data_IF_253542582652
#
_entry.id   IF_253542582652
#
_cell.length_a   1.000
_cell.length_b   1.000
_cell.length_c   1.000
_cell.angle_alpha   90.00
_cell.angle_beta   90.00
_cell.angle_gamma   90.00
#
_symmetry.space_group_name_H-M   'P 1'
#
loop_
_entity.id
_entity.type
_entity.pdbx_description
1 polymer ?
#
# COMPACT_ATOMS: atom_id res chain seq x y z
N UNK A 1 -6.13 -4.22 -27.33
CA UNK A 1 -5.57 -4.21 -28.07
C UNK A 1 -6.72 -5.37 -29.23
N UNK A 2 -6.52 -4.76 -30.61
CA UNK A 2 -6.70 -5.40 -32.07
C UNK A 2 -5.24 -5.55 -32.80
N UNK A 3 -5.13 -7.33 -33.18
CA UNK A 3 -4.78 -7.39 -33.95
C UNK A 3 -2.77 -7.52 -33.49
N UNK A 4 -2.73 -7.10 -31.99
CA UNK A 4 -1.53 -6.95 -30.96
C UNK A 4 -1.06 -5.53 -30.30
N UNK A 5 -2.33 -4.39 -31.29
CA UNK A 5 -1.68 -3.22 -31.10
C UNK A 5 -2.72 -2.41 -30.07
N UNK A 6 -2.11 -1.27 -29.55
CA UNK A 6 -2.93 -0.63 -28.48
C UNK A 6 -3.67 0.11 -29.44
N UNK A 7 -5.32 0.16 -28.79
CA UNK A 7 -6.51 0.73 -28.92
C UNK A 7 -6.71 1.41 -28.09
N UNK A 8 -7.52 3.16 -28.36
CA UNK A 8 -8.28 3.71 -27.13
C UNK A 8 -9.59 4.05 -28.43
N UNK A 9 -10.71 3.03 -27.72
CA UNK A 9 -12.05 3.20 -28.10
C UNK A 9 -12.51 2.96 -29.95
N UNK A 10 -11.18 2.24 -29.96
CA UNK A 10 -11.10 1.40 -31.14
C UNK A 10 -10.05 1.87 -31.99
N UNK A 11 -9.70 3.20 -32.00
CA UNK A 11 -8.79 3.88 -32.58
C UNK A 11 -7.10 3.17 -32.57
N UNK A 12 -6.71 3.07 -33.13
CA UNK A 12 -5.04 2.52 -32.78
C UNK A 12 -4.56 3.91 -32.44
N UNK A 13 -3.28 2.87 -31.23
CA UNK A 13 -2.66 4.43 -30.82
C UNK A 13 -1.26 3.85 -30.84
N UNK A 14 -0.09 4.91 -31.18
CA UNK A 14 0.99 4.62 -31.22
C UNK A 14 1.86 4.12 -29.95
N UNK A 15 2.07 3.52 -29.77
CA UNK A 15 2.47 2.93 -28.63
C UNK A 15 4.16 1.85 -28.67
N UNK A 16 4.74 1.56 -27.38
CA UNK A 16 6.10 1.50 -27.05
C UNK A 16 6.12 0.11 -26.41
N UNK A 17 6.89 -1.03 -26.49
CA UNK A 17 7.12 -1.76 -25.64
C UNK A 17 7.49 -1.30 -24.30
N UNK A 18 6.76 -2.03 -23.11
CA UNK A 18 7.19 -1.16 -21.75
C UNK A 18 8.32 -1.33 -21.44
N UNK A 19 9.40 -1.99 -21.71
CA UNK A 19 10.80 -1.86 -21.38
C UNK A 19 11.57 -0.40 -21.82
N UNK A 20 11.13 0.24 -23.05
CA UNK A 20 11.43 1.11 -24.00
C UNK A 20 10.70 2.17 -23.01
N UNK A 21 9.59 2.37 -22.82
CA UNK A 21 8.61 2.92 -22.31
C UNK A 21 9.17 3.68 -20.36
N UNK A 22 9.90 2.30 -19.85
CA UNK A 22 10.07 2.68 -18.50
C UNK A 22 11.68 3.28 -18.57
N UNK A 23 12.47 2.90 -19.72
CA UNK A 23 13.62 3.61 -20.35
C UNK A 23 13.46 5.22 -20.56
N UNK A 24 12.69 5.29 -21.47
CA UNK A 24 12.46 6.88 -21.12
C UNK A 24 12.21 7.77 -20.45
N UNK A 25 11.00 6.77 -19.31
CA UNK A 25 10.85 7.41 -18.27
C UNK A 25 12.17 7.97 -17.16
N UNK A 26 12.59 7.22 -16.88
CA UNK A 26 13.87 6.95 -16.16
C UNK A 26 14.76 8.00 -16.49
N UNK A 27 15.23 8.03 -17.57
CA UNK A 27 15.99 9.29 -18.61
C UNK A 27 15.21 10.76 -18.33
N UNK A 28 14.15 10.76 -18.39
CA UNK A 28 13.27 11.85 -18.30
C UNK A 28 13.56 12.26 -16.92
N UNK A 29 13.10 11.51 -15.74
CA UNK A 29 13.02 11.74 -14.33
C UNK A 29 14.48 12.16 -13.93
N UNK A 30 15.74 11.43 -14.76
CA UNK A 30 16.73 11.95 -14.42
C UNK A 30 16.96 13.07 -14.19
N UNK A 31 16.33 13.86 -15.13
CA UNK A 31 17.05 15.29 -15.58
C UNK A 31 16.87 16.31 -14.18
N UNK A 32 15.77 15.80 -13.35
CA UNK A 32 15.42 16.40 -12.57
C UNK A 32 16.06 15.86 -11.18
N UNK A 33 16.21 17.14 -10.37
CA UNK A 33 16.73 16.81 -8.63
C UNK A 33 15.92 16.96 -7.90
N UNK A 34 15.83 15.86 -6.84
CA UNK A 34 14.91 15.97 -5.87
C UNK A 34 12.95 16.07 -6.15
N UNK A 35 12.57 14.75 -7.44
CA UNK A 35 11.61 14.65 -7.89
C UNK A 35 10.60 14.23 -7.10
N UNK A 36 9.49 15.00 -6.86
CA UNK A 36 8.40 14.33 -6.23
C UNK A 36 7.04 13.85 -7.40
N UNK A 37 6.28 12.45 -7.39
CA UNK A 37 5.58 12.18 -8.38
C UNK A 37 4.13 12.38 -7.43
N UNK A 38 2.94 12.83 -7.98
CA UNK A 38 2.31 13.10 -7.39
C UNK A 38 0.65 12.39 -8.56
N UNK A 39 -0.19 11.82 -7.48
CA UNK A 39 -0.94 10.69 -8.59
C UNK A 39 -2.54 11.16 -7.44
N UNK A 40 -3.26 10.85 -7.90
CA UNK A 40 -4.96 11.49 -7.90
C UNK A 40 -4.74 10.04 -7.24
N UNK A 41 -5.41 9.42 -5.63
CA UNK A 41 -5.65 8.13 -5.61
C UNK A 41 -4.35 6.84 -6.06
N UNK A 42 -3.27 7.81 -6.05
CA UNK A 42 -1.69 7.06 -6.48
C UNK A 42 -1.47 5.61 -6.08
N UNK A 43 -1.49 6.18 -3.79
CA UNK A 43 -1.11 4.68 -3.70
C UNK A 43 -2.03 2.97 -3.78
N UNK A 44 -3.18 3.47 -4.51
CA UNK A 44 -3.91 2.31 -4.79
C UNK A 44 -4.08 2.25 -5.80
N UNK A 45 -3.60 2.99 -7.12
CA UNK A 45 -3.98 2.50 -8.26
C UNK A 45 -2.04 2.48 -8.90
N UNK A 46 -1.58 4.24 -9.39
CA UNK A 46 -0.62 4.38 -10.03
C UNK A 46 0.43 3.91 -9.36
N UNK A 47 0.71 3.90 -8.30
CA UNK A 47 2.53 3.71 -7.96
C UNK A 47 2.80 2.29 -7.53
N UNK A 48 1.48 1.48 -7.28
CA UNK A 48 1.68 -0.07 -7.27
C UNK A 48 1.81 -0.64 -8.53
N UNK A 49 1.26 -0.17 -9.96
CA UNK A 49 1.51 -0.30 -11.40
C UNK A 49 2.90 -0.32 -11.79
N UNK A 50 3.28 1.24 -11.42
CA UNK A 50 4.85 1.77 -11.55
C UNK A 50 5.55 0.84 -10.80
N UNK A 51 6.10 0.30 -9.33
CA UNK A 51 6.47 -0.09 -8.37
C UNK A 51 6.66 -1.41 -9.16
N UNK A 52 5.47 -2.16 -9.87
CA UNK A 52 5.42 -3.46 -10.32
C UNK A 52 6.00 -3.83 -11.21
N UNK A 53 6.58 -2.85 -12.35
CA UNK A 53 7.02 -3.06 -13.45
C UNK A 53 8.28 -2.39 -13.29
N UNK A 54 9.18 -1.63 -12.70
CA UNK A 54 10.37 -1.02 -11.96
C UNK A 54 10.72 -2.38 -11.42
N UNK A 55 9.96 -3.18 -10.67
CA UNK A 55 10.84 -4.03 -9.90
C UNK A 55 10.51 -5.59 -10.80
N UNK A 56 10.02 -5.82 -11.66
CA UNK A 56 10.15 -6.49 -12.86
C UNK A 56 11.43 -6.15 -13.58
N UNK A 57 11.50 -5.22 -13.94
CA UNK A 57 13.18 -5.22 -14.71
C UNK A 57 14.42 -4.78 -13.75
N UNK A 58 13.82 -5.23 -12.84
CA UNK A 58 15.32 -4.76 -11.86
C UNK A 58 16.04 -3.27 -11.81
N UNK A 59 14.59 -2.56 -11.67
CA UNK A 59 15.05 -0.98 -11.77
C UNK A 59 14.34 0.09 -11.01
N UNK A 60 13.83 -0.70 -9.78
CA UNK A 60 13.46 0.31 -8.88
C UNK A 60 14.03 1.29 -7.89
N UNK A 61 15.58 0.80 -7.75
CA UNK A 61 17.17 1.61 -7.47
C UNK A 61 16.86 3.04 -8.29
N UNK A 62 16.51 3.22 -9.74
CA UNK A 62 16.51 4.00 -10.29
C UNK A 62 15.55 5.03 -9.94
N UNK A 63 14.39 5.09 -9.20
CA UNK A 63 13.22 5.57 -8.72
C UNK A 63 13.34 5.87 -7.23
N UNK A 64 14.21 5.33 -6.77
CA UNK A 64 14.44 4.81 -5.45
C UNK A 64 14.26 6.32 -4.94
N UNK A 65 15.44 7.75 -5.33
CA UNK A 65 14.84 9.01 -4.52
C UNK A 65 13.78 9.41 -4.82
N UNK A 66 12.76 9.21 -5.63
CA UNK A 66 11.62 10.25 -5.95
C UNK A 66 10.64 9.68 -4.56
N UNK A 67 10.21 11.19 -4.17
CA UNK A 67 9.51 11.32 -3.68
C UNK A 67 7.59 10.62 -4.30
N UNK A 68 6.85 10.18 -3.69
CA UNK A 68 5.43 9.34 -3.95
C UNK A 68 4.64 10.42 -3.46
N UNK A 69 3.44 11.08 -3.44
CA UNK A 69 2.74 11.37 -2.92
C UNK A 69 1.00 11.41 -3.46
N UNK A 70 0.39 10.97 -2.76
CA UNK A 70 -0.90 10.77 -3.01
C UNK A 70 -1.59 11.58 -2.41
N UNK A 71 -2.14 12.68 -4.25
CA UNK A 71 -3.07 13.43 -3.73
C UNK A 71 -4.29 13.55 -3.12
N UNK A 72 -4.77 12.44 -2.75
CA UNK A 72 -6.61 12.51 -2.39
C UNK A 72 -5.91 12.62 -0.72
N UNK A 73 -4.86 12.21 -0.03
CA UNK A 73 -4.47 12.48 1.23
C UNK A 73 -4.49 14.01 1.77
N UNK A 74 -3.65 14.78 0.64
CA UNK A 74 -3.40 15.86 0.87
C UNK A 74 -4.90 16.67 0.76
N UNK A 75 -5.97 16.71 -0.05
CA UNK A 75 -7.26 17.15 -0.77
C UNK A 75 -8.35 16.68 0.52
N UNK A 76 -8.20 15.24 1.34
CA UNK A 76 -8.62 15.03 2.20
C UNK A 76 -8.50 15.52 3.63
N UNK A 77 -7.33 16.34 3.75
CA UNK A 77 -6.87 16.79 4.63
C UNK A 77 -7.82 18.60 4.75
N UNK A 78 -7.73 19.30 3.37
CA UNK A 78 -8.05 20.50 3.32
C UNK A 78 -9.40 20.61 3.32
N UNK A 79 -10.38 19.60 2.94
CA UNK A 79 -11.72 19.39 1.81
C UNK A 79 -12.13 18.06 2.38
N UNK A 80 -12.09 17.74 3.54
CA UNK A 80 -12.79 16.62 4.52
C UNK A 80 -14.46 16.42 4.01
N UNK A 81 -15.29 17.37 3.86
CA UNK A 81 -16.51 17.26 3.75
C UNK A 81 -17.04 16.70 2.49
N UNK A 82 -15.88 16.94 1.24
CA UNK A 82 -16.65 16.56 0.01
C UNK A 82 -16.19 15.78 -0.77
N UNK A 83 -16.87 15.27 -1.64
CA UNK A 83 -16.27 14.55 -2.83
C UNK A 83 -14.75 14.63 -3.28
N UNK A 84 -14.16 13.47 -2.83
CA UNK A 84 -12.63 14.16 -3.14
C UNK A 84 -12.43 12.92 -4.77
N UNK A 85 -13.33 12.54 -5.89
CA UNK A 85 -12.74 12.28 -6.85
C UNK A 85 -12.28 13.48 -7.75
N UNK A 86 -11.29 13.35 -8.45
CA UNK A 86 -10.63 14.29 -8.97
C UNK A 86 -11.34 15.12 -9.90
N UNK A 87 -12.48 14.57 -10.92
CA UNK A 87 -13.48 15.38 -11.59
C UNK A 87 -14.68 16.37 -10.36
N UNK A 88 -14.44 16.07 -9.50
CA UNK A 88 -15.74 16.80 -8.40
C UNK A 88 -14.89 18.01 -8.01
N UNK A 89 -13.65 17.40 -7.82
CA UNK A 89 -12.70 18.63 -7.10
C UNK A 89 -12.37 19.68 -8.52
N UNK A 90 -11.76 19.48 -9.57
CA UNK A 90 -11.95 20.38 -10.58
C UNK A 90 -13.09 21.32 -10.83
N UNK A 91 -14.84 20.78 -10.69
CA UNK A 91 -15.73 21.20 -10.83
C UNK A 91 -15.71 22.53 -9.11
N UNK A 92 -15.69 21.77 -8.41
CA UNK A 92 -16.08 22.57 -7.28
C UNK A 92 -14.70 23.68 -7.11
N UNK A 93 -13.49 23.43 -7.47
CA UNK A 93 -12.52 24.66 -6.82
C UNK A 93 -12.27 25.36 -7.78
N UNK A 94 -12.25 24.75 -9.28
CA UNK A 94 -11.58 25.46 -10.21
C UNK A 94 -12.69 26.02 -10.92
N UNK A 95 -13.80 25.58 -10.78
CA UNK A 95 -15.10 25.70 -11.70
C UNK A 95 -14.91 24.97 -13.46
N UNK A 96 -13.89 23.76 -13.21
CA UNK A 96 -13.93 23.66 -14.86
C UNK A 96 -14.32 22.08 -14.93
N UNK A 97 -14.33 21.29 -16.26
CA UNK A 97 -14.95 20.36 -16.82
C UNK A 97 -13.54 19.58 -17.67
N UNK A 98 -13.02 18.61 -16.93
CA UNK A 98 -12.00 17.98 -18.44
C UNK A 98 -12.58 16.66 -18.84
N UNK A 99 -12.01 16.44 -19.71
CA UNK A 99 -11.50 14.78 -20.53
C UNK A 99 -11.22 13.88 -19.58
N UNK A 100 -12.13 13.62 -18.77
CA UNK A 100 -11.52 12.44 -17.66
C UNK A 100 -10.95 10.54 -18.29
N UNK A 101 -10.21 10.64 -17.51
CA UNK A 101 -9.93 8.89 -18.37
C UNK A 101 -8.87 9.18 -19.71
N UNK A 102 -8.37 10.50 -20.16
CA UNK A 102 -7.55 10.93 -20.65
C UNK A 102 -6.52 10.89 -19.96
N UNK A 103 -5.12 10.23 -19.97
CA UNK A 103 -3.72 10.50 -19.01
C UNK A 103 -3.22 11.99 -19.23
N UNK A 104 -3.10 12.57 -19.85
CA UNK A 104 -2.52 13.94 -20.30
C UNK A 104 -3.95 15.09 -19.55
N UNK A 105 -4.79 14.87 -19.75
CA UNK A 105 -6.02 15.39 -19.38
C UNK A 105 -6.04 15.60 -17.82
N UNK A 106 -5.85 14.42 -17.25
CA UNK A 106 -6.04 14.16 -15.46
C UNK A 106 -4.75 14.58 -14.96
N UNK A 107 -3.63 14.57 -15.67
CA UNK A 107 -2.50 15.31 -15.02
C UNK A 107 -2.15 16.44 -14.83
N UNK A 108 -2.82 17.05 -16.28
CA UNK A 108 -3.14 18.46 -16.53
C UNK A 108 -3.74 19.23 -15.20
N UNK A 109 -5.07 18.84 -15.15
CA UNK A 109 -5.86 18.74 -14.14
C UNK A 109 -5.58 18.97 -12.36
N UNK A 110 -4.88 17.69 -12.14
CA UNK A 110 -4.51 17.48 -11.19
C UNK A 110 -3.28 18.54 -10.92
N UNK A 111 -2.44 19.08 -11.95
CA UNK A 111 -1.28 20.16 -11.81
C UNK A 111 -2.33 21.51 -11.03
N UNK A 112 -3.31 21.82 -11.82
CA UNK A 112 -3.76 22.83 -11.77
C UNK A 112 -4.38 23.07 -10.00
N UNK A 113 -5.25 21.83 -9.77
CA UNK A 113 -5.51 21.55 -8.17
C UNK A 113 -4.64 21.88 -7.43
N UNK A 114 -3.37 20.96 -7.67
CA UNK A 114 -2.39 20.99 -6.55
C UNK A 114 -1.47 22.65 -6.69
N UNK A 115 -1.90 23.19 -7.67
CA UNK A 115 -1.57 24.61 -7.88
C UNK A 115 -2.55 25.82 -6.72
N UNK A 116 -3.34 25.23 -6.84
CA UNK A 116 -4.80 26.31 -6.63
C UNK A 116 -4.78 25.86 -5.02
N UNK A 117 -4.38 24.87 -4.67
CA UNK A 117 -4.70 24.93 -3.32
C UNK A 117 -3.29 25.28 -2.14
N UNK A 118 -2.10 25.93 -3.07
CA UNK A 118 -1.09 26.35 -2.79
C UNK A 118 -0.82 26.29 -1.40
N UNK A 119 -0.29 25.12 -1.08
CA UNK A 119 0.30 24.23 -0.43
C UNK A 119 1.68 24.46 -0.36
N UNK A 120 2.68 25.02 1.15
CA UNK A 120 4.01 24.81 1.12
C UNK A 120 4.37 23.07 0.79
N UNK A 121 5.97 23.60 0.15
CA UNK A 121 6.40 22.14 -0.29
C UNK A 121 6.53 21.83 1.22
N UNK A 122 7.01 21.81 2.45
CA UNK A 122 7.38 21.24 3.68
C UNK A 122 6.13 20.33 3.72
N UNK A 123 4.76 20.96 3.64
CA UNK A 123 3.42 20.31 4.06
C UNK A 123 2.67 19.55 3.07
N UNK A 124 3.29 19.66 1.89
CA UNK A 124 3.04 18.61 0.55
C UNK A 124 3.96 17.83 0.82
N UNK A 125 5.36 17.37 1.63
CA UNK A 125 5.92 16.65 1.84
C UNK A 125 5.81 15.75 2.65
N UNK A 126 5.08 16.65 3.82
CA UNK A 126 4.65 16.11 5.03
C UNK A 126 3.29 14.80 4.55
N UNK A 127 3.21 14.48 3.32
CA UNK A 127 2.14 13.71 2.71
C UNK A 127 2.64 12.45 1.85
N UNK A 128 4.64 12.68 1.73
CA UNK A 128 4.78 11.47 0.80
C UNK A 128 5.22 10.18 1.41
N UNK A 129 6.08 9.44 0.30
CA UNK A 129 6.14 7.60 1.07
C UNK A 129 6.89 7.30 -0.33
N UNK A 130 7.94 6.90 0.18
CA UNK A 130 8.47 6.23 -0.94
C UNK A 130 8.15 4.93 -1.72
N UNK A 131 9.07 4.83 -2.99
CA UNK A 131 8.93 3.78 -3.97
C UNK A 131 8.91 2.58 -3.03
N UNK A 132 10.32 2.23 -2.49
CA UNK A 132 10.48 1.37 -1.36
C UNK A 132 8.91 0.93 -0.30
N UNK A 133 8.03 2.13 0.34
CA UNK A 133 7.29 1.94 1.53
C UNK A 133 5.93 0.95 0.51
N UNK A 134 5.74 1.36 -1.18
CA UNK A 134 4.99 0.79 -1.88
C UNK A 134 5.33 -0.56 -2.22
N UNK A 135 6.74 -0.62 -2.68
CA UNK A 135 6.68 -2.04 -2.79
C UNK A 135 6.76 -3.58 -1.40
N UNK A 136 6.89 -2.57 -0.16
CA UNK A 136 6.40 -3.14 1.09
C UNK A 136 5.00 -3.16 1.18
N UNK A 137 4.13 -2.43 0.74
CA UNK A 137 2.81 -2.73 0.53
C UNK A 137 2.40 -4.10 -0.10
N UNK A 138 2.89 -3.95 -1.25
CA UNK A 138 2.76 -4.81 -2.17
C UNK A 138 3.38 -6.73 -1.32
N UNK A 139 4.36 -6.46 -0.77
CA UNK A 139 4.60 -7.62 0.07
C UNK A 139 3.99 -8.00 1.00
N UNK A 140 3.38 -6.93 1.88
CA UNK A 140 2.75 -7.38 2.81
C UNK A 140 1.13 -7.67 2.26
N UNK A 141 0.85 -7.19 1.53
CA UNK A 141 -0.80 -7.72 0.32
C UNK A 141 -0.71 -9.26 -0.22
N UNK A 142 0.98 -9.53 -0.38
CA UNK A 142 1.45 -11.14 -1.25
C UNK A 142 0.94 -11.96 0.30
N UNK A 143 1.91 -10.86 1.01
CA UNK A 143 1.85 -12.36 2.42
C UNK A 143 0.32 -12.78 3.30
N UNK A 144 -0.37 -11.03 3.56
CA UNK A 144 -1.80 -11.04 3.63
C UNK A 144 -2.27 -12.36 3.19
N UNK A 145 -2.48 -12.60 1.65
CA UNK A 145 -3.79 -12.87 0.80
C UNK A 145 -3.11 -14.36 1.00
N UNK A 146 -1.86 -15.30 1.49
CA UNK A 146 -1.22 -16.66 1.05
C UNK A 146 -1.34 -16.75 2.49
N UNK A 147 -1.36 -15.94 3.88
CA UNK A 147 -1.47 -15.97 5.14
C UNK A 147 -2.64 -16.46 5.57
N UNK A 148 -3.96 -15.13 5.53
CA UNK A 148 -4.89 -15.34 6.13
C UNK A 148 -6.07 -16.18 6.42
N UNK A 149 -5.97 -17.11 5.15
CA UNK A 149 -6.67 -18.74 5.53
C UNK A 149 -6.54 -18.95 6.28
N UNK A 150 -5.06 -18.93 6.81
CA UNK A 150 -4.43 -20.40 7.90
C UNK A 150 -5.10 -19.37 9.44
N UNK A 151 -5.07 -18.45 9.79
CA UNK A 151 -5.72 -17.40 10.80
C UNK A 151 -7.23 -17.75 11.02
N UNK A 152 -8.07 -18.58 9.62
CA UNK A 152 -9.58 -18.50 10.15
C UNK A 152 -9.96 -19.13 11.62
N UNK A 153 -9.26 -19.57 11.83
CA UNK A 153 -9.64 -21.03 13.05
C UNK A 153 -9.57 -19.98 14.28
N UNK A 154 -8.85 -18.54 14.25
CA UNK A 154 -8.82 -17.97 15.32
C UNK A 154 -9.55 -16.70 15.62
N UNK A 155 -10.12 -16.06 14.01
CA UNK A 155 -11.01 -15.60 13.67
C UNK A 155 -12.38 -15.63 13.77
N UNK A 156 -12.31 -17.21 13.73
CA UNK A 156 -14.27 -17.89 14.09
C UNK A 156 -13.87 -18.28 15.42
N UNK A 157 -12.90 -18.60 16.04
CA UNK A 157 -13.01 -18.14 18.45
C UNK A 157 -13.04 -16.82 18.14
N UNK A 158 -13.40 -15.97 17.71
CA UNK A 158 -13.31 -14.19 18.35
C UNK A 158 -12.21 -14.06 18.83
N UNK A 159 -11.05 -14.87 18.68
CA UNK A 159 -9.73 -14.63 19.52
C UNK A 159 -9.10 -13.00 19.10
N UNK A 160 -9.37 -12.74 17.68
CA UNK A 160 -9.03 -11.32 17.23
C UNK A 160 -10.03 -11.18 16.12
N UNK A 161 -10.28 -9.64 15.53
CA UNK A 161 -11.40 -9.47 14.42
C UNK A 161 -9.99 -9.39 13.25
N UNK A 162 -10.86 -9.85 12.66
CA UNK A 162 -10.38 -9.83 10.60
C UNK A 162 -9.18 -8.97 10.53
N UNK A 163 -9.46 -7.59 10.89
CA UNK A 163 -7.97 -6.67 10.57
C UNK A 163 -6.47 -6.77 11.79
N UNK A 164 -6.58 -7.54 12.90
CA UNK A 164 -5.77 -7.86 13.42
C UNK A 164 -5.43 -8.92 12.64
N UNK A 165 -5.98 -9.95 12.23
CA UNK A 165 -5.70 -11.17 11.22
C UNK A 165 -4.76 -10.86 10.26
N UNK A 166 -5.19 -9.58 9.25
CA UNK A 166 -4.59 -9.39 8.29
C UNK A 166 -3.28 -8.35 8.56
N UNK A 167 -2.68 -8.20 9.76
CA UNK A 167 -1.94 -7.66 10.30
C UNK A 167 -0.88 -8.84 10.65
N UNK A 168 -1.78 -9.86 11.07
CA UNK A 168 -0.45 -10.93 11.53
C UNK A 168 0.06 -11.77 9.93
N UNK A 169 -1.24 -11.91 9.47
CA UNK A 169 -0.98 -12.29 8.02
C UNK A 169 0.13 -11.88 6.93
N UNK A 170 -0.22 -10.20 7.26
CA UNK A 170 0.82 -9.55 6.09
C UNK A 170 1.91 -9.30 6.45
N UNK A 171 2.18 -9.64 7.95
CA UNK A 171 3.48 -9.94 8.41
C UNK A 171 4.55 -11.18 8.05
N UNK A 172 3.74 -12.21 7.51
CA UNK A 172 4.05 -13.55 6.73
C UNK A 172 3.93 -14.54 7.76
N UNK A 173 3.61 -13.95 8.78
CA UNK A 173 2.89 -15.23 10.06
C UNK A 173 1.93 -16.00 9.68
N UNK A 174 1.73 -17.27 10.24
CA UNK A 174 0.66 -18.03 10.28
C UNK A 174 0.03 -18.50 11.09
N UNK A 175 -0.83 -19.54 11.57
CA UNK A 175 -1.09 -19.76 12.41
C UNK A 175 -0.41 -21.03 12.83
N UNK A 176 0.58 -21.80 12.24
CA UNK A 176 1.88 -22.80 12.64
C UNK A 176 2.73 -22.28 13.18
N UNK A 177 3.03 -21.08 12.68
CA UNK A 177 3.99 -20.14 13.18
C UNK A 177 3.70 -19.80 14.64
N UNK A 178 2.13 -19.17 14.82
CA UNK A 178 1.79 -19.11 16.61
C UNK A 178 2.04 -19.93 17.48
N UNK A 179 1.62 -21.26 16.78
CA UNK A 179 1.56 -22.26 17.58
C UNK A 179 3.17 -22.82 17.93
N UNK A 180 3.87 -22.56 17.17
CA UNK A 180 5.45 -23.53 17.29
C UNK A 180 5.85 -22.00 18.19
N UNK A 181 5.89 -20.53 18.46
CA UNK A 181 6.18 -19.77 19.11
C UNK A 181 5.58 -20.07 20.37
N UNK A 182 4.28 -20.34 20.84
CA UNK A 182 3.56 -20.78 21.73
C UNK A 182 4.54 -21.93 22.77
N UNK A 183 4.60 -22.92 21.62
CA UNK A 183 5.51 -23.95 22.14
C UNK A 183 6.57 -23.23 22.73
N UNK A 184 7.56 -22.71 22.64
CA UNK A 184 8.66 -22.58 22.87
C UNK A 184 8.91 -21.62 24.06
N UNK A 185 7.80 -20.51 23.85
CA UNK A 185 8.49 -19.53 24.76
C UNK A 185 6.89 -19.13 25.00
N UNK A 186 5.73 -19.76 25.18
CA UNK A 186 3.97 -19.20 25.03
C UNK A 186 3.90 -18.17 25.17
N UNK A 187 3.44 -17.02 25.91
CA UNK A 187 3.08 -15.56 25.35
C UNK A 187 3.86 -14.87 25.06
N UNK A 188 5.32 -14.73 26.16
CA UNK A 188 6.21 -13.87 25.50
C UNK A 188 6.85 -13.91 24.62
N UNK A 189 6.83 -15.02 23.85
CA UNK A 189 7.71 -15.64 22.53
C UNK A 189 6.45 -14.57 21.77
N UNK A 190 4.94 -14.64 21.69
CA UNK A 190 4.39 -14.36 20.74
C UNK A 190 4.38 -13.00 20.66
N UNK A 191 4.78 -12.08 21.60
CA UNK A 191 4.43 -10.58 21.72
C UNK A 191 5.86 -10.15 21.43
N UNK A 192 6.85 -10.94 21.74
CA UNK A 192 8.44 -10.62 21.15
C UNK A 192 8.40 -10.79 19.63
N UNK A 193 7.63 -11.57 18.75
CA UNK A 193 7.86 -11.54 17.52
C UNK A 193 6.79 -10.40 16.65
N UNK A 194 5.47 -10.11 17.98
CA UNK A 194 4.46 -9.79 17.50
C UNK A 194 5.24 -7.56 17.12
N UNK A 195 6.14 -7.37 18.05
CA UNK A 195 7.04 -6.13 18.60
C UNK A 195 8.09 -6.11 17.15
N UNK A 196 9.12 -7.37 17.29
CA UNK A 196 10.14 -7.07 16.33
C UNK A 196 10.15 -6.53 15.13
N UNK A 197 11.22 -5.31 15.05
CA UNK A 197 11.07 -4.48 13.69
C UNK A 197 11.03 -5.44 12.38
N UNK A 198 10.36 -4.60 11.83
CA UNK A 198 10.78 -5.32 10.24
C UNK A 198 11.82 -4.31 9.67
N UNK A 199 12.21 -4.33 8.50
CA UNK A 199 13.43 -3.69 7.32
C UNK A 199 12.76 -1.95 7.72
N UNK A 200 11.75 -1.78 8.32
CA UNK A 200 11.71 0.12 8.28
C UNK A 200 11.69 0.41 9.56
N UNK A 201 11.92 -0.45 10.64
CA UNK A 201 11.82 -0.29 12.04
C UNK A 201 10.54 -0.37 12.38
N UNK A 202 9.28 -0.92 12.14
CA UNK A 202 7.65 -0.59 12.29
C UNK A 202 7.73 -2.42 12.73
N UNK A 203 6.65 -2.21 13.93
CA UNK A 203 6.54 -3.22 14.42
C UNK A 203 6.28 -4.75 13.38
N UNK A 204 6.71 -6.00 13.58
CA UNK A 204 6.05 -7.13 12.67
C UNK A 204 4.62 -7.27 12.33
N UNK A 205 4.06 -6.90 13.85
CA UNK A 205 2.47 -7.25 13.59
C UNK A 205 1.74 -6.39 14.07
N UNK A 206 2.05 -5.90 15.36
CA UNK A 206 1.85 -5.01 16.35
C UNK A 206 2.48 -4.75 17.95
N UNK A 207 2.81 -3.48 17.61
CA UNK A 207 2.98 -2.75 18.83
C UNK A 207 1.81 -1.95 19.94
N UNK A 208 0.99 -2.28 19.23
CA UNK A 208 -0.49 -1.96 19.86
C UNK A 208 -0.79 -2.30 21.69
N UNK A 209 -0.41 -1.68 22.81
CA UNK A 209 -0.76 -2.32 24.25
C UNK A 209 -1.84 -3.35 23.91
N UNK A 210 -3.54 -2.62 23.55
CA UNK A 210 -4.82 -3.47 24.04
C UNK A 210 -4.16 -4.69 22.63
N UNK A 211 -3.74 -4.56 22.01
CA UNK A 211 -3.60 -6.19 20.88
C UNK A 211 -2.80 -6.86 21.55
N UNK A 212 -1.45 -6.57 22.16
CA UNK A 212 -0.82 -7.33 22.93
C UNK A 212 -1.27 -7.43 24.17
N UNK A 213 -2.28 -7.04 24.99
CA UNK A 213 -2.80 -7.50 26.44
C UNK A 213 -3.98 -8.64 26.28
N UNK A 214 -5.07 -7.73 24.92
CA UNK A 214 -5.99 -8.62 24.76
C UNK A 214 -5.89 -10.07 23.95
N UNK A 215 -5.08 -9.84 22.59
CA UNK A 215 -5.11 -10.87 21.76
C UNK A 215 -3.91 -12.17 21.94
N UNK A 216 -3.20 -11.72 22.86
CA UNK A 216 -2.21 -12.69 22.89
C UNK A 216 -2.22 -13.85 23.60
N UNK A 217 -2.27 -13.46 25.48
CA UNK A 217 -3.11 -14.54 26.15
C UNK A 217 -4.31 -15.03 25.74
N UNK A 218 -5.18 -14.37 24.97
CA UNK A 218 -6.55 -15.41 24.33
C UNK A 218 -5.54 -16.29 23.02
N UNK A 219 -4.47 -16.00 22.43
CA UNK A 219 -4.05 -17.31 21.40
C UNK A 219 -3.75 -18.43 22.18
N UNK A 220 -2.52 -17.88 23.59
CA UNK A 220 -2.14 -19.01 24.12
C UNK A 220 -3.05 -20.03 24.32
N UNK A 221 -4.08 -19.22 24.91
CA UNK A 221 -5.61 -20.36 25.94
C UNK A 221 -5.97 -20.93 24.35
N UNK A 222 -6.19 -20.78 23.37
CA UNK A 222 -6.63 -21.43 22.48
C UNK A 222 -5.60 -22.52 22.10
N UNK A 223 -4.57 -22.81 22.18
CA UNK A 223 -3.21 -23.11 22.11
C UNK A 223 -3.25 -24.30 23.27
N UNK A 224 -3.42 -24.44 24.25
CA UNK A 224 -3.67 -24.60 25.54
C UNK A 224 -5.04 -26.26 25.00
N UNK A 225 -6.16 -25.10 25.29
CA UNK A 225 -7.55 -26.20 25.26
C UNK A 225 -7.02 -26.89 23.65
N UNK A 226 -6.44 -27.07 22.84
CA UNK A 226 -6.66 -27.65 21.21
C UNK A 226 -5.99 -28.47 22.09
N UNK A 227 -4.77 -28.91 22.85
CA UNK A 227 -4.06 -29.83 23.30
C UNK A 227 -4.68 -30.67 24.58
N UNK A 228 -4.85 -29.91 25.23
CA UNK A 228 -6.06 -30.50 26.35
C UNK A 228 -7.36 -31.54 25.87
N UNK A 229 -7.97 -31.37 24.44
CA UNK A 229 -8.44 -32.36 23.28
C UNK A 229 -7.87 -33.04 22.50
N UNK A 230 -6.70 -33.27 22.26
CA UNK A 230 -6.37 -34.29 21.97
C UNK A 230 -5.57 -35.84 22.34
N UNK A 231 -6.03 -35.73 23.39
CA UNK A 231 -6.04 -36.43 24.76
C UNK A 231 -7.05 -37.43 25.16
N UNK A 232 -7.98 -36.71 24.91
CA UNK A 232 -9.08 -37.68 25.02
C UNK A 232 -9.89 -38.00 23.69
#
# INVERSE_FOLDING_TARGET
MVNGEMTVNGEVVKSVPVKSGIEQFITWVSRFRNVCLIAHNGRRFDFPILVSIFRKGGNLEKISTCAFIDSMSVFRKLYSKQSLKQVDLVSTLLGETYDAHNAIADVVALGKLVQFVKLPAGDLMAHSFSPRAVSMNMDFNNAKALNLPSLSPLVSARIFKRPTAENIAGSGLQLVHLKTLHSRGGEDAIRDVFKMNNSEGLPRASSNKKVLEDVVPKIALYFENQQANSFN
#
